data_IF_398650081214
#
_entry.id   IF_398650081214
#
_cell.length_a   1.000
_cell.length_b   1.000
_cell.length_c   1.000
_cell.angle_alpha   90.00
_cell.angle_beta   90.00
_cell.angle_gamma   90.00
#
_symmetry.space_group_name_H-M   'P 1'
#
loop_
_entity.id
_entity.type
_entity.pdbx_description
1 polymer ?
#
# COMPACT_ATOMS: atom_id res chain seq x y z
N UNK A 1 10.03 -13.00 -9.51
CA UNK A 1 10.34 -11.92 -11.05
C UNK A 1 11.19 -10.93 -11.36
N UNK A 2 11.92 -10.57 -11.67
CA UNK A 2 12.83 -9.05 -11.41
C UNK A 2 12.31 -8.03 -12.35
N UNK A 3 12.03 -7.02 -11.88
CA UNK A 3 11.17 -5.96 -13.05
C UNK A 3 12.95 -5.30 -13.65
N UNK A 4 13.12 -4.98 -14.96
CA UNK A 4 13.80 -4.49 -15.29
C UNK A 4 13.34 -3.16 -15.97
N UNK A 5 14.12 -1.93 -16.00
CA UNK A 5 13.64 -0.50 -16.57
C UNK A 5 14.64 -0.59 -17.60
N UNK A 6 14.52 -0.28 -18.77
CA UNK A 6 14.96 -0.27 -20.50
C UNK A 6 14.97 1.10 -20.43
N UNK A 7 15.72 2.10 -20.54
CA UNK A 7 15.54 3.56 -20.96
C UNK A 7 15.37 3.57 -22.31
N UNK A 8 14.01 3.90 -23.27
CA UNK A 8 14.05 4.28 -24.16
C UNK A 8 12.55 4.80 -24.48
N UNK A 9 11.94 6.39 -24.57
CA UNK A 9 11.83 7.05 -25.66
C UNK A 9 10.24 7.07 -25.79
N UNK A 10 9.92 5.96 -25.47
CA UNK A 10 8.48 5.65 -26.27
C UNK A 10 7.54 4.32 -25.36
N UNK A 11 6.60 4.53 -24.98
CA UNK A 11 5.10 4.29 -24.40
C UNK A 11 5.83 3.09 -23.08
N UNK A 12 5.10 3.63 -22.22
CA UNK A 12 5.55 2.84 -20.40
C UNK A 12 4.31 1.55 -20.55
N UNK A 13 4.68 0.96 -20.63
CA UNK A 13 4.17 -0.48 -20.64
C UNK A 13 5.12 -1.26 -19.79
N UNK A 14 4.50 -1.84 -19.30
CA UNK A 14 5.18 -2.96 -17.86
C UNK A 14 5.79 -4.05 -18.62
N UNK A 15 7.15 -4.17 -19.00
CA UNK A 15 7.54 -5.63 -19.03
C UNK A 15 8.12 -6.16 -18.19
N UNK A 16 7.84 -7.50 -18.35
CA UNK A 16 8.27 -8.51 -16.82
C UNK A 16 8.90 -9.25 -18.15
N UNK A 17 10.59 -9.29 -17.70
CA UNK A 17 11.41 -9.80 -18.13
C UNK A 17 11.62 -11.32 -17.33
N UNK A 18 11.35 -12.07 -18.07
CA UNK A 18 11.19 -13.89 -17.63
C UNK A 18 12.35 -14.33 -18.28
N UNK A 19 13.35 -15.14 -17.17
CA UNK A 19 14.22 -16.63 -18.05
C UNK A 19 14.10 -17.45 -17.72
N UNK A 20 13.89 -18.16 -18.67
CA UNK A 20 13.43 -19.23 -18.72
C UNK A 20 14.44 -19.53 -19.94
N UNK A 21 15.44 -20.64 -19.00
CA UNK A 21 16.80 -21.48 -20.43
C UNK A 21 16.78 -20.52 -21.18
N UNK A 22 17.61 -19.40 -21.14
CA UNK A 22 18.24 -18.71 -21.62
C UNK A 22 17.93 -17.74 -22.46
N UNK A 23 16.33 -17.45 -22.44
CA UNK A 23 15.22 -17.09 -23.38
C UNK A 23 14.93 -15.81 -22.42
N UNK A 24 15.30 -14.65 -23.06
CA UNK A 24 14.50 -13.22 -22.58
C UNK A 24 13.37 -12.85 -23.06
N UNK A 25 11.94 -12.49 -22.21
CA UNK A 25 10.72 -12.28 -22.87
C UNK A 25 10.39 -10.89 -22.63
N UNK A 26 9.92 -9.94 -23.45
CA UNK A 26 9.30 -8.72 -23.44
C UNK A 26 7.97 -8.23 -23.72
N UNK A 27 7.06 -8.79 -22.92
CA UNK A 27 5.66 -8.75 -22.91
C UNK A 27 5.02 -7.40 -22.72
N UNK A 28 3.72 -7.12 -23.39
CA UNK A 28 2.72 -6.45 -23.28
C UNK A 28 1.73 -7.07 -22.39
N UNK A 29 1.22 -7.07 -21.08
CA UNK A 29 0.49 -7.66 -20.17
C UNK A 29 -0.82 -7.18 -20.58
N UNK A 30 -1.41 -7.44 -21.67
CA UNK A 30 -2.92 -7.48 -21.42
C UNK A 30 -3.56 -8.24 -21.01
N UNK A 31 -4.20 -7.62 -19.85
CA UNK A 31 -5.03 -8.41 -18.79
C UNK A 31 -6.48 -8.98 -18.79
N UNK A 32 -6.34 -9.11 -20.18
CA UNK A 32 -8.01 -9.33 -20.25
C UNK A 32 -7.60 -11.18 -20.38
N UNK A 33 -7.14 -11.78 -20.31
CA UNK A 33 -7.25 -13.28 -20.27
C UNK A 33 -7.45 -14.00 -19.05
N UNK A 34 -8.05 -14.50 -18.57
CA UNK A 34 -8.45 -15.15 -17.43
C UNK A 34 -9.91 -16.16 -17.93
N UNK A 35 -9.67 -17.77 -17.99
CA UNK A 35 -9.46 -18.52 -16.69
C UNK A 35 -8.43 -19.62 -17.36
N UNK A 36 -7.29 -19.50 -17.01
CA UNK A 36 -6.21 -20.78 -17.38
C UNK A 36 -5.09 -20.31 -16.46
N UNK A 37 -4.47 -21.54 -15.85
CA UNK A 37 -3.32 -21.40 -15.27
C UNK A 37 -1.95 -21.08 -16.22
N UNK A 38 -2.69 -20.12 -17.26
CA UNK A 38 -1.36 -20.20 -18.32
C UNK A 38 -1.52 -18.91 -18.84
N UNK A 39 -0.65 -17.81 -18.66
CA UNK A 39 -0.44 -17.01 -19.37
C UNK A 39 0.10 -17.14 -20.67
N UNK A 40 -0.77 -16.14 -21.62
CA UNK A 40 -0.26 -16.52 -23.04
C UNK A 40 0.44 -15.09 -23.24
N UNK A 41 1.99 -15.22 -23.40
CA UNK A 41 2.86 -14.14 -23.99
C UNK A 41 2.79 -13.86 -25.36
N UNK A 42 2.28 -12.37 -25.94
CA UNK A 42 2.62 -12.23 -27.01
C UNK A 42 3.64 -11.30 -27.38
N UNK A 43 4.80 -11.52 -27.59
CA UNK A 43 5.51 -9.78 -28.01
C UNK A 43 7.10 -10.19 -28.24
N UNK A 44 8.02 -9.46 -27.80
CA UNK A 44 9.32 -9.35 -28.69
C UNK A 44 10.50 -10.49 -27.85
N UNK A 45 10.87 -11.36 -28.46
CA UNK A 45 11.48 -12.62 -27.90
C UNK A 45 12.80 -11.84 -28.13
N UNK A 46 13.49 -12.30 -27.24
CA UNK A 46 15.33 -11.98 -27.45
C UNK A 46 16.10 -13.59 -26.81
N UNK A 47 17.16 -14.19 -27.56
CA UNK A 47 18.12 -15.42 -27.12
C UNK A 47 19.36 -14.75 -26.98
N UNK A 48 19.74 -15.60 -25.89
CA UNK A 48 21.89 -15.24 -26.38
C UNK A 48 21.89 -16.49 -27.60
N UNK A 49 22.30 -16.21 -28.10
CA UNK A 49 23.20 -16.78 -29.76
C UNK A 49 24.85 -16.76 -28.99
N UNK A 50 25.12 -17.69 -29.06
CA UNK A 50 26.95 -17.77 -28.78
C UNK A 50 27.26 -17.41 -27.24
N UNK A 51 28.96 -17.53 -27.35
CA UNK A 51 29.94 -17.44 -26.08
C UNK A 51 29.82 -15.70 -25.97
N UNK A 52 29.22 -15.11 -26.46
CA UNK A 52 29.36 -13.46 -26.28
C UNK A 52 27.96 -13.00 -26.54
N UNK A 53 27.53 -11.91 -25.79
CA UNK A 53 26.03 -11.71 -25.03
C UNK A 53 25.58 -10.98 -26.34
N UNK A 54 25.22 -11.97 -27.03
CA UNK A 54 24.43 -11.29 -28.17
C UNK A 54 22.90 -11.70 -28.22
N UNK A 55 21.90 -10.54 -28.17
CA UNK A 55 20.43 -10.62 -28.03
C UNK A 55 20.22 -10.86 -29.38
N UNK A 56 19.13 -11.94 -29.87
CA UNK A 56 18.52 -11.84 -31.16
C UNK A 56 17.33 -11.49 -31.00
N UNK A 57 16.68 -10.81 -32.03
CA UNK A 57 15.17 -10.41 -31.93
C UNK A 57 14.31 -11.27 -32.76
N UNK A 58 13.96 -11.92 -32.00
CA UNK A 58 12.56 -13.27 -32.35
C UNK A 58 11.00 -12.58 -32.27
N UNK A 59 10.85 -12.63 -33.63
CA UNK A 59 9.30 -11.94 -33.71
C UNK A 59 8.07 -13.30 -33.90
N UNK A 60 7.00 -12.88 -33.35
CA UNK A 60 5.99 -13.69 -33.47
C UNK A 60 6.14 -15.08 -33.23
N UNK A 61 6.81 -15.21 -31.78
CA UNK A 61 6.51 -16.10 -30.93
C UNK A 61 5.92 -15.78 -29.64
N UNK A 62 4.78 -17.01 -29.86
CA UNK A 62 4.00 -17.20 -28.22
C UNK A 62 4.52 -18.42 -27.31
N UNK A 63 4.61 -17.93 -26.05
CA UNK A 63 5.24 -18.76 -25.07
C UNK A 63 3.67 -18.89 -24.16
N UNK A 64 3.53 -20.18 -23.50
CA UNK A 64 2.20 -20.49 -22.55
C UNK A 64 3.05 -20.49 -21.30
N UNK A 65 3.22 -19.62 -20.10
CA UNK A 65 3.71 -19.37 -18.71
C UNK A 65 2.79 -20.67 -18.24
N UNK A 66 3.16 -21.71 -17.90
CA UNK A 66 1.92 -22.37 -16.51
C UNK A 66 2.13 -21.38 -15.03
N UNK A 67 1.32 -20.80 -14.80
CA UNK A 67 1.36 -20.29 -13.42
C UNK A 67 1.15 -21.07 -12.07
N UNK A 68 1.83 -21.93 -10.93
CA UNK A 68 0.95 -22.74 -10.27
C UNK A 68 0.00 -22.53 -9.84
N UNK A 69 -0.49 -23.34 -9.14
CA UNK A 69 -2.45 -23.74 -9.24
C UNK A 69 -2.43 -22.41 -8.07
N UNK A 70 -1.49 -22.30 -6.94
CA UNK A 70 -1.59 -21.35 -5.98
C UNK A 70 -1.29 -19.52 -6.34
N UNK A 71 -1.03 -19.48 -7.85
CA UNK A 71 0.17 -18.05 -7.98
C UNK A 71 -0.87 -16.62 -7.91
N UNK A 72 -2.58 -17.33 -7.59
CA UNK A 72 -3.10 -16.15 -7.51
C UNK A 72 -3.68 -15.79 -5.77
N UNK A 73 -3.26 -16.75 -4.95
CA UNK A 73 -3.28 -16.79 -3.58
C UNK A 73 -2.65 -15.10 -2.89
N UNK A 74 -3.98 -15.37 -2.06
CA UNK A 74 -3.72 -13.62 -1.21
C UNK A 74 -2.95 -13.75 -0.20
N UNK A 75 -2.01 -13.44 1.26
CA UNK A 75 -1.64 -13.38 2.38
C UNK A 75 -1.44 -12.13 2.81
N UNK A 76 -1.82 -12.46 4.52
CA UNK A 76 -2.20 -11.73 5.44
C UNK A 76 -1.85 -11.98 6.73
N UNK A 77 -1.57 -11.18 7.52
CA UNK A 77 -0.80 -11.13 8.67
C UNK A 77 -1.20 -10.15 9.84
N UNK A 78 -1.97 -11.17 11.01
CA UNK A 78 -2.52 -10.61 12.44
C UNK A 78 -1.79 -10.59 13.50
N UNK A 79 -1.93 -9.57 14.33
CA UNK A 79 -1.31 -9.41 15.87
C UNK A 79 -2.14 -10.23 16.61
N UNK A 80 -1.79 -11.11 17.41
CA UNK A 80 -2.44 -11.28 18.79
C UNK A 80 -2.30 -10.41 19.77
N UNK A 81 -2.88 -9.98 20.62
CA UNK A 81 -2.89 -8.72 20.93
C UNK A 81 -2.84 -9.20 22.54
N UNK A 82 -3.61 -10.13 23.14
CA UNK A 82 -2.83 -10.88 24.40
C UNK A 82 -1.68 -11.64 24.59
N UNK A 83 -1.09 -11.79 23.68
CA UNK A 83 0.30 -13.03 23.69
C UNK A 83 -0.32 -14.31 23.92
N UNK A 84 -1.61 -14.77 23.72
CA UNK A 84 -2.12 -15.89 23.77
C UNK A 84 -1.96 -16.91 22.82
N UNK A 85 -2.68 -17.68 23.05
CA UNK A 85 -2.70 -18.93 21.39
C UNK A 85 -2.75 -18.42 20.26
N UNK A 86 -3.26 -17.49 19.90
CA UNK A 86 -4.11 -16.47 18.92
C UNK A 86 -5.65 -17.30 18.53
N UNK A 87 -6.33 -16.57 17.68
CA UNK A 87 -7.54 -17.51 16.98
C UNK A 87 -8.04 -18.14 15.76
N UNK A 88 -6.65 -18.17 15.19
CA UNK A 88 -6.14 -18.49 14.15
C UNK A 88 -7.99 -18.52 12.88
N UNK A 89 -8.19 -17.32 13.48
CA UNK A 89 -9.17 -16.49 12.34
C UNK A 89 -8.12 -15.31 12.18
N UNK A 90 -8.35 -14.77 10.36
CA UNK A 90 -7.76 -13.57 9.80
C UNK A 90 -8.96 -12.36 10.24
N UNK A 91 -8.72 -12.10 10.98
CA UNK A 91 -9.68 -10.64 12.13
C UNK A 91 -9.22 -9.45 11.93
N UNK A 92 -7.94 -9.23 11.02
CA UNK A 92 -7.51 -7.89 10.33
C UNK A 92 -6.76 -7.00 11.69
N UNK A 93 -6.50 -7.53 12.93
CA UNK A 93 -6.07 -6.92 13.66
C UNK A 93 -4.42 -6.38 12.84
N UNK A 94 -4.15 -5.28 12.59
CA UNK A 94 -2.88 -4.68 12.25
C UNK A 94 -2.13 -4.03 12.87
N UNK A 95 -2.47 -3.42 14.31
CA UNK A 95 -1.59 -2.52 15.05
C UNK A 95 -1.82 -3.16 16.32
N UNK A 96 -1.04 -2.51 17.70
CA UNK A 96 -0.82 -2.87 18.61
C UNK A 96 0.20 -2.22 19.38
N UNK A 97 0.03 -1.94 20.57
CA UNK A 97 1.12 -1.33 21.77
C UNK A 97 2.19 -1.96 21.70
N UNK A 98 3.55 -2.00 22.19
CA UNK A 98 4.37 -2.69 22.85
C UNK A 98 5.64 -1.82 23.58
N UNK A 99 5.97 -1.63 24.56
CA UNK A 99 6.85 -1.06 25.49
C UNK A 99 7.94 -1.96 26.25
N UNK A 100 8.87 -1.69 26.00
CA UNK A 100 10.27 -2.07 26.23
C UNK A 100 11.35 -3.05 25.84
N UNK A 101 12.39 -3.56 26.50
CA UNK A 101 13.24 -4.28 25.42
C UNK A 101 12.95 -5.69 26.37
N UNK A 102 12.59 -6.54 25.19
CA UNK A 102 12.73 -8.28 25.50
C UNK A 102 10.97 -8.72 25.27
N UNK A 103 10.32 -7.61 24.84
CA UNK A 103 8.42 -7.51 25.32
C UNK A 103 8.37 -8.73 23.81
N UNK A 104 7.43 -9.61 24.07
CA UNK A 104 6.89 -10.81 23.44
C UNK A 104 6.28 -10.06 22.57
N UNK A 105 5.98 -10.61 21.44
CA UNK A 105 4.64 -10.00 19.96
C UNK A 105 4.73 -11.16 19.16
N UNK A 106 3.46 -11.72 19.25
CA UNK A 106 2.86 -12.93 18.24
C UNK A 106 1.98 -12.62 17.44
N UNK A 107 2.43 -13.58 16.20
CA UNK A 107 0.97 -12.96 14.95
C UNK A 107 0.88 -14.28 14.68
N UNK A 108 -0.15 -14.08 13.41
CA UNK A 108 -0.62 -15.39 12.52
C UNK A 108 -0.84 -14.53 11.18
N UNK A 109 -0.43 -15.66 10.16
CA UNK A 109 -0.37 -15.52 8.90
C UNK A 109 -0.89 -16.45 8.28
N UNK A 110 -1.57 -16.04 7.27
CA UNK A 110 -2.92 -16.42 6.18
C UNK A 110 -2.61 -16.49 5.13
N UNK A 111 -2.97 -17.75 4.55
CA UNK A 111 -2.79 -17.85 2.90
C UNK A 111 -4.54 -17.81 2.34
N UNK A 112 -5.12 -17.00 1.65
CA UNK A 112 -6.41 -17.28 1.25
C UNK A 112 -6.33 -17.47 -0.65
N UNK A 113 -6.76 -18.53 -1.24
CA UNK A 113 -7.40 -18.82 -2.14
C UNK A 113 -6.54 -19.48 -2.76
N UNK A 114 -5.66 -20.30 -2.16
CA UNK A 114 -4.92 -21.88 -1.73
C UNK A 114 -6.38 -23.00 -2.54
N UNK A 115 -5.68 -23.68 -3.38
CA UNK A 115 -6.55 -24.67 -4.35
C UNK A 115 -6.31 -26.00 -4.03
N UNK A 116 -4.79 -25.85 -3.71
CA UNK A 116 -3.84 -27.68 -3.49
C UNK A 116 -3.80 -27.91 -2.46
N UNK A 117 -3.48 -29.38 -2.06
CA UNK A 117 -2.78 -29.18 -1.01
C UNK A 117 -1.72 -29.05 -1.02
N UNK A 118 -0.55 -28.80 0.28
CA UNK A 118 0.74 -27.98 0.04
C UNK A 118 1.77 -29.07 0.85
N UNK A 119 2.66 -29.26 0.29
CA UNK A 119 3.62 -30.17 1.09
C UNK A 119 4.47 -29.40 2.01
N UNK A 120 4.98 -28.43 1.16
CA UNK A 120 5.74 -27.35 2.58
C UNK A 120 5.60 -25.93 2.44
N UNK A 121 5.83 -24.53 3.09
CA UNK A 121 5.30 -23.16 2.95
C UNK A 121 6.73 -22.89 3.77
N UNK A 122 7.13 -21.80 2.70
CA UNK A 122 7.99 -20.85 3.79
C UNK A 122 7.20 -19.18 3.86
N UNK A 123 7.76 -18.98 5.19
CA UNK A 123 7.36 -17.37 5.22
C UNK A 123 8.73 -16.74 5.76
N UNK A 124 8.66 -15.69 5.18
CA UNK A 124 9.96 -14.46 4.56
C UNK A 124 9.32 -13.32 5.16
N UNK A 125 9.58 -12.57 6.51
CA UNK A 125 9.20 -11.77 7.18
C UNK A 125 10.05 -10.52 6.53
N UNK A 126 9.58 -8.99 6.97
CA UNK A 126 10.15 -7.92 6.96
C UNK A 126 10.07 -7.16 8.29
N UNK A 127 11.12 -7.09 8.93
CA UNK A 127 10.98 -6.15 9.94
C UNK A 127 12.92 -5.76 10.11
N UNK A 128 13.59 -5.16 10.96
CA UNK A 128 14.61 -4.13 11.17
C UNK A 128 14.91 -5.43 12.56
N UNK A 129 16.12 -6.05 11.88
CA UNK A 129 17.16 -6.51 13.24
C UNK A 129 17.66 -5.46 14.32
N UNK A 130 17.29 -4.42 14.57
CA UNK A 130 17.48 -3.81 15.72
C UNK A 130 16.47 -3.32 16.30
N UNK A 131 14.77 -3.76 15.99
CA UNK A 131 13.71 -3.65 16.78
C UNK A 131 13.29 -4.84 17.20
N UNK A 132 13.61 -5.80 16.58
CA UNK A 132 12.62 -7.36 16.61
C UNK A 132 14.11 -8.69 16.14
N UNK A 133 13.72 -9.34 16.38
CA UNK A 133 14.38 -10.74 17.01
C UNK A 133 13.17 -11.74 16.32
N UNK A 134 13.49 -12.78 15.75
CA UNK A 134 12.21 -13.92 15.35
C UNK A 134 12.68 -14.75 16.62
N UNK A 135 12.00 -15.42 17.10
CA UNK A 135 12.50 -16.02 18.26
C UNK A 135 12.09 -17.68 18.13
N UNK A 136 10.13 -17.86 17.35
CA UNK A 136 10.08 -19.03 17.68
C UNK A 136 9.02 -18.68 16.29
N UNK A 137 8.79 -19.89 15.39
CA UNK A 137 7.47 -19.87 14.38
C UNK A 137 6.90 -21.36 14.21
N UNK A 138 5.90 -21.31 14.57
CA UNK A 138 5.03 -22.61 15.44
C UNK A 138 3.73 -22.22 14.09
N UNK A 139 3.46 -24.30 13.69
CA UNK A 139 2.44 -24.65 12.73
C UNK A 139 2.07 -25.85 13.05
N UNK A 140 0.74 -26.11 13.82
CA UNK A 140 0.14 -27.16 13.84
C UNK A 140 -0.04 -28.53 12.63
N UNK A 141 0.21 -27.85 11.42
CA UNK A 141 0.14 -28.48 10.57
C UNK A 141 1.49 -28.91 9.42
N UNK A 142 3.02 -28.20 9.83
CA UNK A 142 3.91 -28.76 9.12
C UNK A 142 5.59 -29.02 10.41
N UNK A 143 5.70 -29.94 10.41
CA UNK A 143 6.02 -30.76 11.79
C UNK A 143 7.55 -29.49 11.42
N UNK A 144 8.40 -29.28 10.96
CA UNK A 144 9.84 -28.85 10.91
C UNK A 144 9.97 -27.50 10.36
N UNK A 145 10.42 -26.87 11.21
CA UNK A 145 11.28 -25.41 10.94
C UNK A 145 12.84 -25.16 10.60
N UNK A 146 13.18 -25.17 9.32
CA UNK A 146 14.40 -24.30 8.82
C UNK A 146 14.83 -22.86 9.41
N UNK A 147 15.19 -22.34 10.47
CA UNK A 147 15.81 -21.36 10.61
C UNK A 147 16.56 -20.40 9.38
N UNK A 148 16.10 -19.46 8.50
CA UNK A 148 16.87 -18.67 7.93
C UNK A 148 17.37 -17.27 8.60
N UNK A 149 18.12 -16.19 7.87
CA UNK A 149 18.69 -15.07 8.78
C UNK A 149 17.23 -13.92 9.05
N UNK A 150 16.01 -14.35 8.16
CA UNK A 150 15.23 -12.79 7.72
C UNK A 150 14.00 -14.12 7.94
N UNK A 151 13.68 -15.24 8.17
CA UNK A 151 12.41 -16.26 8.03
C UNK A 151 12.55 -17.75 8.20
N UNK A 152 11.59 -18.27 7.92
CA UNK A 152 11.46 -19.70 8.44
C UNK A 152 10.63 -20.83 7.23
N UNK A 153 11.40 -21.44 7.02
CA UNK A 153 10.84 -23.21 5.58
C UNK A 153 10.69 -23.80 6.68
N UNK A 154 8.74 -24.10 6.31
CA UNK A 154 8.32 -25.69 6.96
C UNK A 154 8.37 -26.68 5.87
N UNK A 155 8.50 -27.96 6.22
CA UNK A 155 7.90 -29.21 5.27
C UNK A 155 6.88 -29.90 6.54
N UNK A 156 6.00 -30.40 5.51
CA UNK A 156 5.29 -31.33 5.67
C UNK A 156 5.66 -32.84 5.45
N UNK A 157 5.22 -33.80 6.94
CA UNK A 157 5.60 -35.28 6.32
C UNK A 157 4.62 -36.01 5.18
N UNK A 158 3.58 -34.92 4.93
CA UNK A 158 2.19 -35.46 4.22
C UNK A 158 1.50 -34.12 3.59
N UNK A 159 0.87 -34.21 2.48
CA UNK A 159 -0.16 -32.76 1.88
C UNK A 159 -0.97 -32.58 2.98
N UNK A 160 -1.03 -31.46 3.31
CA UNK A 160 -1.80 -30.42 3.67
C UNK A 160 -3.02 -30.34 3.20
N UNK A 161 -3.92 -29.70 3.32
CA UNK A 161 -4.62 -28.87 3.06
C UNK A 161 -5.10 -27.82 3.97
N UNK A 162 -4.91 -26.92 3.57
CA UNK A 162 -5.12 -24.90 4.52
C UNK A 162 -6.75 -25.26 5.20
N UNK A 163 -7.32 -24.83 6.24
CA UNK A 163 -8.30 -24.96 7.01
C UNK A 163 -8.90 -23.27 6.20
N UNK A 164 -10.43 -23.48 6.47
CA UNK A 164 -11.04 -21.99 5.68
C UNK A 164 -10.63 -20.53 5.88
N UNK A 165 -9.75 -20.43 7.30
CA UNK A 165 -9.38 -19.37 7.48
C UNK A 165 -8.19 -19.14 6.91
N UNK A 166 -7.73 -20.02 5.96
CA UNK A 166 -6.80 -19.56 5.46
C UNK A 166 -5.07 -19.97 6.47
N UNK A 167 -5.22 -20.36 7.76
CA UNK A 167 -4.23 -20.20 8.29
C UNK A 167 -3.21 -21.23 8.27
N UNK A 168 -1.96 -20.30 7.92
CA UNK A 168 -0.99 -21.30 7.69
C UNK A 168 -0.10 -21.56 8.61
N UNK A 169 -0.01 -20.76 10.01
CA UNK A 169 1.38 -20.50 11.21
C UNK A 169 1.28 -19.15 11.77
N UNK A 170 1.48 -19.65 12.90
CA UNK A 170 2.20 -18.38 14.25
C UNK A 170 3.75 -18.10 14.50
N UNK A 171 3.72 -16.88 14.70
CA UNK A 171 5.13 -16.02 14.10
C UNK A 171 5.73 -15.26 16.01
N UNK A 172 6.18 -16.30 16.98
CA UNK A 172 6.64 -15.12 18.07
C UNK A 172 8.14 -14.20 17.76
N UNK A 173 8.22 -13.08 18.42
CA UNK A 173 9.23 -11.87 17.70
C UNK A 173 9.51 -11.50 19.40
N UNK A 174 10.92 -11.39 20.07
CA UNK A 174 10.92 -10.45 20.84
C UNK A 174 11.72 -9.00 20.00
N UNK A 175 11.37 -8.07 21.38
CA UNK A 175 12.07 -6.54 20.77
C UNK A 175 13.64 -6.87 21.42
N UNK A 176 14.51 -5.90 20.71
CA UNK A 176 15.94 -5.78 20.49
C UNK A 176 16.13 -5.00 21.58
N UNK A 177 15.77 -3.85 21.92
CA UNK A 177 15.79 -2.46 22.07
C UNK A 177 14.50 -2.33 22.84
N UNK A 178 15.06 -1.19 23.46
CA UNK A 178 13.32 -0.51 24.49
C UNK A 178 12.72 0.34 23.30
N UNK A 179 11.62 0.06 22.70
CA UNK A 179 10.63 0.40 21.52
C UNK A 179 9.80 0.91 22.30
N UNK A 180 9.73 1.68 23.71
CA UNK A 180 8.77 2.20 24.10
C UNK A 180 8.76 3.56 23.51
N UNK A 181 7.31 4.36 22.63
CA UNK A 181 7.22 5.14 21.85
C UNK A 181 7.73 5.32 20.79
N UNK A 182 8.57 4.55 20.36
CA UNK A 182 9.30 4.13 19.17
C UNK A 182 8.54 3.65 18.21
N UNK A 183 8.10 4.02 17.17
CA UNK A 183 6.77 3.21 15.81
C UNK A 183 7.80 2.39 15.22
N UNK A 184 7.46 1.39 14.66
CA UNK A 184 8.03 -0.01 13.78
C UNK A 184 6.69 -0.84 13.30
N UNK A 185 7.45 -1.55 12.58
CA UNK A 185 6.62 -2.19 11.67
C UNK A 185 7.40 -4.23 11.41
N UNK A 186 6.38 -4.73 11.27
CA UNK A 186 6.06 -5.86 11.08
C UNK A 186 5.50 -6.07 9.67
N UNK A 187 6.28 -6.77 8.72
CA UNK A 187 5.29 -7.16 7.71
C UNK A 187 6.06 -8.55 7.18
N UNK A 188 5.34 -9.03 5.93
CA UNK A 188 5.79 -10.26 5.39
C UNK A 188 6.05 -9.94 3.65
N UNK A 189 7.13 -10.36 3.58
CA UNK A 189 8.00 -10.38 2.49
C UNK A 189 7.49 -10.99 1.00
N UNK A 190 7.47 -12.62 1.46
CA UNK A 190 6.95 -13.87 0.73
C UNK A 190 6.61 -14.39 1.27
N UNK A 191 5.66 -15.19 0.88
CA UNK A 191 5.37 -16.71 1.15
C UNK A 191 5.19 -17.69 0.00
N UNK A 192 6.21 -18.72 0.38
CA UNK A 192 6.02 -19.73 -0.69
C UNK A 192 5.37 -20.86 -0.66
N UNK A 193 4.62 -21.14 -1.47
CA UNK A 193 3.26 -22.27 -0.77
C UNK A 193 4.25 -23.76 -2.32
N UNK A 194 4.47 -24.74 -1.24
CA UNK A 194 4.84 -25.55 -2.08
C UNK A 194 3.78 -27.08 -2.27
N UNK A 195 3.90 -27.18 -3.66
CA UNK A 195 2.84 -28.54 -3.63
C UNK A 195 3.61 -29.39 -3.93
N UNK A 196 5.03 -29.54 -4.33
CA UNK A 196 5.84 -30.83 -4.34
C UNK A 196 7.19 -30.29 -3.86
N UNK A 197 8.57 -31.38 -4.09
CA UNK A 197 9.81 -30.77 -4.22
C UNK A 197 10.17 -30.51 -5.43
N UNK A 198 8.90 -29.82 -6.50
CA UNK A 198 9.72 -29.84 -7.84
C UNK A 198 8.68 -28.58 -8.35
N UNK A 199 7.84 -28.04 -7.66
CA UNK A 199 6.57 -27.29 -8.06
C UNK A 199 6.03 -26.51 -6.34
N UNK A 200 6.12 -25.28 -6.92
CA UNK A 200 6.06 -24.33 -5.45
C UNK A 200 5.48 -22.57 -6.15
N UNK A 201 4.47 -22.10 -5.63
CA UNK A 201 4.03 -20.43 -6.12
C UNK A 201 4.79 -19.63 -4.83
N UNK A 202 5.39 -18.40 -5.09
CA UNK A 202 5.44 -17.67 -4.29
C UNK A 202 5.08 -16.10 -4.51
N UNK A 203 4.22 -15.70 -3.47
CA UNK A 203 3.36 -14.95 -3.20
C UNK A 203 4.06 -13.73 -2.13
N UNK A 204 3.31 -12.18 -2.99
CA UNK A 204 4.25 -11.23 -1.99
C UNK A 204 2.43 -10.67 -1.37
N UNK A 205 3.08 -9.33 -0.35
CA UNK A 205 2.04 -9.26 0.59
C UNK A 205 2.90 -7.53 0.74
N UNK A 206 1.95 -6.67 0.70
CA UNK A 206 2.40 -5.35 1.12
C UNK A 206 1.68 -4.85 3.00
N UNK A 207 0.83 -6.11 3.23
CA UNK A 207 0.46 -5.94 4.61
C UNK A 207 1.61 -6.25 5.86
N UNK A 208 1.22 -5.09 6.73
CA UNK A 208 2.06 -4.57 7.90
C UNK A 208 1.21 -4.61 9.32
N UNK A 209 1.97 -4.94 10.53
CA UNK A 209 1.67 -4.77 11.23
C UNK A 209 2.16 -3.34 12.00
N UNK A 210 1.68 -2.41 12.28
CA UNK A 210 1.96 -1.24 12.96
C UNK A 210 2.26 -1.63 14.46
N UNK A 211 3.02 -0.78 15.57
CA UNK A 211 3.49 -0.95 16.94
C UNK A 211 3.77 1.01 16.99
N UNK A 212 3.20 0.83 18.17
CA UNK A 212 3.47 1.71 19.24
C UNK A 212 3.18 3.40 18.08
N UNK A 213 2.31 2.99 17.09
CA UNK A 213 2.00 4.11 16.13
C UNK A 213 1.55 4.93 17.01
N UNK A 214 1.71 6.21 17.40
CA UNK A 214 1.17 7.16 17.98
C UNK A 214 0.36 7.67 17.35
N UNK A 215 -0.93 7.61 18.47
CA UNK A 215 -2.27 8.09 17.23
C UNK A 215 -1.88 9.89 17.70
N UNK A 216 -1.42 9.95 16.66
CA UNK A 216 -0.90 11.30 15.88
C UNK A 216 -2.23 11.96 16.62
N UNK A 217 -2.41 13.19 17.03
CA UNK A 217 -3.93 14.05 16.63
C UNK A 217 -4.03 14.53 15.70
N UNK A 218 -2.17 14.71 14.71
CA UNK A 218 -3.08 14.92 13.10
C UNK A 218 -3.29 13.40 12.66
N UNK A 219 -4.60 13.31 12.45
CA UNK A 219 -4.98 12.48 11.95
C UNK A 219 -4.83 12.38 10.19
N UNK A 220 -5.37 13.73 9.63
CA UNK A 220 -5.09 13.48 8.08
C UNK A 220 -3.59 13.78 7.95
N UNK A 221 -2.79 13.49 8.88
CA UNK A 221 -1.59 13.27 8.53
C UNK A 221 -0.52 14.71 7.87
N UNK A 222 -1.57 15.96 7.48
CA UNK A 222 -0.79 17.53 7.02
C UNK A 222 -0.16 17.62 8.44
N UNK A 223 0.93 17.05 9.18
CA UNK A 223 1.93 17.41 10.56
C UNK A 223 1.46 18.50 11.29
N UNK A 224 0.16 18.77 11.32
CA UNK A 224 -0.41 20.46 11.97
C UNK A 224 -1.84 19.24 12.78
N UNK A 225 -1.86 19.64 13.95
CA UNK A 225 -2.49 19.04 15.10
C UNK A 225 -3.84 20.34 15.05
N UNK A 226 -4.54 20.12 13.89
CA UNK A 226 -5.48 21.27 13.45
C UNK A 226 -6.86 21.14 13.50
N UNK A 227 -7.59 21.62 13.18
CA UNK A 227 -9.40 21.82 12.97
C UNK A 227 -9.86 20.78 12.04
N UNK A 228 -8.85 20.45 10.87
CA UNK A 228 -8.86 19.13 10.26
C UNK A 228 -9.01 17.82 10.87
N UNK A 229 -8.22 17.51 11.71
CA UNK A 229 -8.19 16.69 12.95
C UNK A 229 -9.08 16.09 13.85
N UNK A 230 -9.72 18.00 14.47
CA UNK A 230 -10.50 17.69 15.33
C UNK A 230 -12.21 17.65 14.14
N UNK A 231 -12.78 17.67 13.14
CA UNK A 231 -13.77 17.38 11.91
C UNK A 231 -12.96 15.72 12.62
N UNK A 232 -12.46 14.79 12.21
CA UNK A 232 -12.40 13.78 11.76
C UNK A 232 -12.37 12.77 13.18
N UNK A 233 -11.76 13.47 14.59
CA UNK A 233 -12.19 13.20 15.88
C UNK A 233 -13.97 12.85 16.10
N UNK A 234 -14.01 14.12 16.19
CA UNK A 234 -15.24 14.68 16.57
C UNK A 234 -16.68 13.44 15.64
N UNK A 235 -16.08 12.97 14.54
CA UNK A 235 -16.68 12.13 13.98
C UNK A 235 -16.50 10.66 14.40
N UNK A 236 -15.68 10.37 15.08
CA UNK A 236 -15.67 9.02 16.16
C UNK A 236 -16.03 9.54 17.15
N UNK A 237 -16.39 10.50 18.05
CA UNK A 237 -16.81 10.85 19.25
C UNK A 237 -17.58 9.91 19.94
N UNK A 238 -17.57 9.18 20.55
CA UNK A 238 -18.32 8.77 21.81
C UNK A 238 -18.45 7.00 21.33
N UNK A 239 -17.34 6.51 20.62
CA UNK A 239 -17.45 5.16 19.75
C UNK A 239 -16.75 4.13 20.66
N UNK A 240 -17.08 3.00 21.32
CA UNK A 240 -16.05 2.15 21.97
C UNK A 240 -15.64 0.41 20.96
N UNK A 241 -14.61 0.39 21.38
CA UNK A 241 -13.99 -1.14 21.31
C UNK A 241 -15.15 -1.99 21.08
N UNK A 242 -15.32 -2.42 20.08
CA UNK A 242 -16.06 -3.59 19.76
C UNK A 242 -17.29 -2.73 18.76
N UNK A 243 -17.49 -1.11 18.85
CA UNK A 243 -18.39 -0.69 17.84
C UNK A 243 -18.10 -0.51 16.48
N UNK A 244 -19.19 -0.80 15.59
CA UNK A 244 -18.52 -0.72 14.08
C UNK A 244 -18.08 0.14 13.53
N UNK A 245 -18.03 1.19 14.35
CA UNK A 245 -17.64 2.71 13.66
C UNK A 245 -16.44 2.96 15.40
N UNK A 246 -15.97 2.36 15.97
CA UNK A 246 -14.81 2.65 16.14
C UNK A 246 -13.38 2.13 15.77
N UNK A 247 -12.19 3.55 15.53
CA UNK A 247 -11.32 3.54 14.59
C UNK A 247 -10.50 3.65 15.96
N UNK A 248 -9.18 2.33 16.45
CA UNK A 248 -8.00 2.87 17.40
C UNK A 248 -7.04 4.31 17.43
N UNK A 249 -6.78 4.83 15.77
CA UNK A 249 -6.26 5.61 15.62
C UNK A 249 -6.72 6.94 16.56
N UNK A 250 -7.99 7.11 17.07
CA UNK A 250 -8.84 8.04 17.80
C UNK A 250 -9.32 8.10 19.15
N UNK A 251 -8.29 6.96 19.92
CA UNK A 251 -8.21 6.39 20.95
C UNK A 251 -7.01 6.80 21.34
N UNK A 252 -6.54 7.98 21.90
CA UNK A 252 -5.71 8.66 21.93
C UNK A 252 -4.84 8.21 23.38
N UNK A 253 -5.26 7.89 24.19
CA UNK A 253 -5.37 6.93 25.90
C UNK A 253 -5.48 5.57 25.38
N UNK A 254 -6.04 4.73 24.47
CA UNK A 254 -5.66 3.93 24.72
C UNK A 254 -6.84 2.96 25.57
N UNK A 255 -7.58 3.49 26.11
CA UNK A 255 -8.39 3.17 27.37
C UNK A 255 -10.35 2.71 26.82
N UNK A 256 -9.92 2.51 25.25
CA UNK A 256 -10.83 1.42 24.64
C UNK A 256 -12.09 2.07 24.13
N UNK A 257 -12.37 3.73 24.68
CA UNK A 257 -13.30 4.63 24.54
C UNK A 257 -12.86 5.40 23.91
N UNK A 258 -13.62 6.21 22.79
CA UNK A 258 -13.35 7.69 22.25
C UNK A 258 -14.05 8.74 22.86
N UNK A 259 -13.34 9.58 23.66
CA UNK A 259 -14.03 10.13 24.80
C UNK A 259 -13.41 11.52 25.29
N UNK A 260 -13.85 12.02 26.26
CA UNK A 260 -13.33 13.15 26.62
C UNK A 260 -11.72 13.61 26.85
N UNK A 261 -11.75 11.99 27.84
CA UNK A 261 -10.17 11.99 27.61
C UNK A 261 -9.38 11.87 26.67
N UNK A 262 -9.91 11.50 25.60
CA UNK A 262 -8.81 11.19 23.77
C UNK A 262 -8.77 13.24 23.51
N UNK A 263 -10.15 13.83 24.20
CA UNK A 263 -10.14 15.28 23.57
C UNK A 263 -9.38 15.43 24.08
N UNK A 264 -9.67 15.87 25.60
CA UNK A 264 -8.54 16.43 26.44
C UNK A 264 -6.62 16.05 25.70
N UNK A 265 -6.36 14.78 25.45
CA UNK A 265 -4.67 14.55 24.61
C UNK A 265 -4.91 15.16 23.23
N UNK A 266 -6.33 15.06 22.75
CA UNK A 266 -6.18 16.07 21.62
C UNK A 266 -5.82 17.60 21.77
N UNK A 267 -6.76 18.06 22.41
CA UNK A 267 -6.78 19.25 22.59
C UNK A 267 -5.60 19.40 23.68
N UNK A 268 -4.36 19.29 24.03
CA UNK A 268 -3.04 19.48 24.44
C UNK A 268 -2.22 19.71 23.27
N UNK A 269 -2.74 19.17 22.21
CA UNK A 269 -1.41 18.64 21.23
C UNK A 269 -2.01 20.05 20.06
N UNK A 270 -3.24 20.58 20.38
CA UNK A 270 -3.90 21.23 19.33
C UNK A 270 -3.02 22.79 18.81
N UNK A 271 -2.94 22.90 17.80
CA UNK A 271 -2.02 23.95 17.33
C UNK A 271 0.04 23.50 17.07
N UNK A 272 -0.28 22.33 17.62
CA UNK A 272 1.44 21.89 17.44
C UNK A 272 1.90 21.40 16.00
N UNK A 273 3.19 21.57 16.03
CA UNK A 273 3.50 20.26 14.66
C UNK A 273 4.12 19.10 14.96
N UNK A 274 3.11 18.12 14.58
CA UNK A 274 3.67 16.90 14.72
C UNK A 274 5.03 16.12 13.44
N UNK A 275 6.42 16.73 13.10
CA UNK A 275 7.07 15.69 13.22
C UNK A 275 7.17 13.90 13.44
N UNK A 276 7.40 13.28 12.23
CA UNK A 276 7.22 12.05 13.04
C UNK A 276 8.68 12.16 13.50
N UNK A 277 8.50 11.30 14.35
CA UNK A 277 9.57 10.80 15.54
C UNK A 277 10.63 10.24 14.55
N UNK A 278 12.14 11.28 14.40
CA UNK A 278 12.90 10.58 13.61
C UNK A 278 14.15 11.50 12.93
N UNK A 279 14.22 12.95 13.36
CA UNK A 279 15.69 13.69 13.32
C UNK A 279 15.65 14.38 14.36
N UNK A 280 17.19 14.51 15.05
CA UNK A 280 17.44 15.14 15.53
C UNK A 280 18.08 16.45 15.18
N UNK A 281 17.80 17.51 15.10
CA UNK A 281 18.85 18.89 15.23
C UNK A 281 19.09 19.13 13.80
N UNK A 282 19.17 20.98 14.14
CA UNK A 282 19.35 22.13 12.87
C UNK A 282 18.35 22.80 11.79
N UNK A 283 18.00 23.97 12.40
CA UNK A 283 17.20 24.90 11.69
C UNK A 283 17.60 24.75 10.35
N UNK A 284 16.14 25.88 9.36
CA UNK A 284 16.66 25.89 8.33
C UNK A 284 16.09 25.62 7.05
N UNK A 285 14.33 26.18 7.03
CA UNK A 285 14.27 26.64 5.85
C UNK A 285 14.02 25.28 5.25
N UNK A 286 12.28 25.27 4.71
CA UNK A 286 11.42 24.37 4.01
C UNK A 286 11.54 22.76 3.53
N UNK A 287 10.91 22.24 4.76
CA UNK A 287 10.33 20.90 4.57
C UNK A 287 9.33 20.10 3.76
N UNK A 288 10.24 18.93 2.61
CA UNK A 288 9.72 18.27 1.67
C UNK A 288 8.63 17.32 1.84
N UNK A 289 7.60 17.33 2.56
CA UNK A 289 6.76 16.32 2.63
C UNK A 289 6.83 15.91 1.62
N UNK A 290 7.00 14.85 1.12
CA UNK A 290 5.97 13.60 -0.07
C UNK A 290 4.26 13.75 0.16
N UNK A 291 3.80 13.92 -1.18
CA UNK A 291 2.32 13.89 -1.26
C UNK A 291 2.39 12.63 -1.85
N UNK A 292 1.21 12.09 -0.71
CA UNK A 292 0.23 11.22 -1.66
C UNK A 292 -0.92 10.86 -2.77
N UNK A 293 -0.57 10.37 -3.60
CA UNK A 293 -1.33 10.66 -4.85
C UNK A 293 -1.77 9.27 -5.38
N UNK A 294 -2.76 8.42 -4.38
CA UNK A 294 -2.84 7.43 -5.29
C UNK A 294 -3.46 7.33 -6.49
N UNK A 295 -3.87 7.99 -7.42
CA UNK A 295 -4.34 8.04 -8.47
C UNK A 295 -3.26 8.17 -9.29
N UNK A 296 -2.60 7.15 -9.95
CA UNK A 296 -1.59 7.35 -11.01
C UNK A 296 -1.54 8.49 -12.51
N UNK A 297 -2.83 8.34 -12.50
CA UNK A 297 -3.00 9.60 -13.71
C UNK A 297 -3.01 10.79 -13.52
N UNK A 298 -3.73 10.97 -12.47
CA UNK A 298 -3.81 12.47 -11.67
C UNK A 298 -2.32 12.58 -11.16
N UNK A 299 -1.13 11.54 -10.41
CA UNK A 299 -0.26 12.06 -10.13
C UNK A 299 0.92 12.25 -11.50
N UNK A 300 0.13 11.54 -12.99
CA UNK A 300 1.20 11.88 -14.09
C UNK A 300 0.74 13.16 -14.49
N UNK A 301 -0.27 13.63 -14.25
CA UNK A 301 -0.88 15.24 -14.76
C UNK A 301 -0.07 16.19 -13.99
N UNK A 302 0.20 15.65 -12.18
CA UNK A 302 0.68 16.68 -11.74
C UNK A 302 2.08 16.39 -11.77
N UNK A 303 2.33 15.49 -12.01
CA UNK A 303 4.09 15.33 -12.30
C UNK A 303 4.44 16.33 -13.23
N UNK A 304 3.41 16.29 -14.67
CA UNK A 304 3.77 16.61 -15.76
C UNK A 304 3.45 18.43 -15.97
N UNK A 305 2.81 18.95 -14.66
CA UNK A 305 2.45 20.12 -14.77
C UNK A 305 3.39 20.84 -14.11
N UNK A 306 4.48 20.38 -13.06
CA UNK A 306 4.99 20.54 -12.37
C UNK A 306 6.94 20.51 -12.75
N UNK A 307 6.79 19.78 -14.27
CA UNK A 307 8.13 19.67 -15.10
C UNK A 307 8.85 18.32 -14.43
N UNK A 308 7.90 17.85 -13.95
CA UNK A 308 8.66 16.08 -13.65
C UNK A 308 8.50 14.98 -14.03
N UNK A 309 9.40 13.86 -14.01
CA UNK A 309 8.61 12.77 -14.54
C UNK A 309 8.02 11.54 -13.97
N UNK A 310 6.85 10.96 -13.71
CA UNK A 310 5.71 10.33 -13.87
C UNK A 310 6.15 9.34 -12.51
N UNK A 311 6.85 9.08 -12.18
CA UNK A 311 7.55 8.84 -11.36
C UNK A 311 8.32 9.39 -9.97
N UNK A 312 8.62 10.66 -10.09
CA UNK A 312 9.46 11.39 -9.09
C UNK A 312 8.51 11.77 -7.93
N UNK A 313 8.95 11.84 -6.92
CA UNK A 313 8.12 12.24 -5.48
C UNK A 313 8.09 13.81 -6.01
N UNK A 314 6.90 13.94 -5.69
CA UNK A 314 6.04 14.92 -5.92
C UNK A 314 5.71 15.98 -3.96
N UNK A 315 6.39 16.65 -3.64
CA UNK A 315 6.41 17.56 -2.48
C UNK A 315 5.25 18.54 -2.40
N UNK A 316 4.92 18.69 -1.06
CA UNK A 316 3.70 20.32 -0.83
C UNK A 316 4.70 20.88 -1.11
N UNK A 317 5.68 21.90 -0.99
CA UNK A 317 6.39 22.82 -1.59
C UNK A 317 5.86 22.86 -2.90
N UNK A 318 6.19 21.39 -3.60
CA UNK A 318 6.04 22.26 -5.13
C UNK A 318 4.26 22.04 -5.51
N UNK A 319 3.78 21.40 -4.85
CA UNK A 319 1.98 21.06 -4.90
C UNK A 319 1.32 22.73 -5.10
N UNK A 320 2.19 23.46 -3.75
CA UNK A 320 1.48 24.77 -3.48
C UNK A 320 2.09 25.46 -4.49
N UNK A 321 2.91 25.51 -5.66
CA UNK A 321 3.47 26.07 -6.63
C UNK A 321 2.35 26.00 -7.86
N UNK A 322 1.79 25.09 -7.98
CA UNK A 322 0.23 24.96 -8.79
C UNK A 322 -0.73 26.10 -8.90
N UNK A 323 -1.24 26.70 -9.96
CA UNK A 323 -1.76 27.67 -10.02
C UNK A 323 -3.14 27.27 -11.38
N UNK A 324 -2.61 26.41 -11.99
CA UNK A 324 -3.78 25.54 -12.60
C UNK A 324 -3.33 24.12 -13.20
N UNK A 325 -4.22 23.31 -13.54
CA UNK A 325 -4.45 21.87 -13.31
C UNK A 325 -5.53 22.03 -14.74
N UNK A 326 -5.07 20.99 -15.74
CA UNK A 326 -5.44 20.82 -16.94
C UNK A 326 -5.72 19.24 -17.20
N UNK A 327 -6.63 18.51 -17.01
CA UNK A 327 -6.74 16.85 -17.05
C UNK A 327 -8.03 16.69 -17.32
N UNK A 328 -8.74 17.42 -18.19
CA UNK A 328 -9.76 16.34 -19.12
C UNK A 328 -9.79 15.07 -19.64
N UNK A 329 -10.48 14.31 -19.81
CA UNK A 329 -10.28 12.83 -20.01
C UNK A 329 -9.08 12.13 -19.85
N UNK A 330 -8.34 12.29 -18.84
CA UNK A 330 -7.46 11.71 -18.11
C UNK A 330 -7.63 10.31 -17.49
N UNK A 331 -8.59 9.82 -17.42
CA UNK A 331 -9.12 8.71 -16.49
C UNK A 331 -8.89 8.38 -15.05
N UNK A 332 -9.12 9.95 -14.51
CA UNK A 332 -8.84 10.16 -13.03
C UNK A 332 -9.99 9.74 -12.18
N UNK A 333 -10.19 9.14 -11.71
CA UNK A 333 -11.23 8.82 -10.40
C UNK A 333 -10.91 9.73 -8.72
N UNK A 334 -9.77 9.52 -7.73
CA UNK A 334 -9.59 9.83 -6.84
C UNK A 334 -8.75 11.37 -7.32
N UNK A 335 -9.18 11.98 -6.53
CA UNK A 335 -8.54 13.50 -6.27
C UNK A 335 -8.19 13.49 -5.13
N UNK A 336 -7.32 12.53 -4.24
CA UNK A 336 -6.38 12.59 -3.17
C UNK A 336 -4.99 12.83 -3.32
N UNK A 337 -4.57 14.04 -2.84
CA UNK A 337 -3.26 14.53 -2.75
C UNK A 337 -3.56 16.18 -3.40
N UNK A 338 -5.05 16.89 -3.71
CA UNK A 338 -4.94 17.89 -4.41
C UNK A 338 -5.35 19.22 -3.34
N UNK A 339 -5.59 18.23 -2.05
CA UNK A 339 -5.48 19.26 -0.98
C UNK A 339 -4.44 20.23 -1.01
N UNK A 340 -3.10 19.69 -1.21
CA UNK A 340 -2.20 20.48 -1.16
C UNK A 340 -1.57 21.54 -2.00
N UNK A 341 -2.44 21.32 -2.90
CA UNK A 341 -2.49 22.51 -4.04
C UNK A 341 -3.17 24.16 -3.95
N UNK A 342 -2.48 24.72 -2.33
CA UNK A 342 -3.36 25.87 -1.72
C UNK A 342 -3.03 26.65 -2.57
N UNK A 343 -2.46 27.22 -3.38
CA UNK A 343 -2.75 28.28 -4.53
C UNK A 343 -3.33 28.03 -6.07
N UNK A 344 -4.07 27.00 -6.23
CA UNK A 344 -4.97 26.22 -7.74
C UNK A 344 -5.97 27.26 -7.58
N UNK A 345 -5.90 27.99 -8.46
CA UNK A 345 -6.82 29.19 -9.20
C UNK A 345 -7.69 28.30 -10.47
N UNK A 346 -7.50 27.24 -11.20
CA UNK A 346 -8.17 26.50 -12.23
C UNK A 346 -7.96 24.98 -12.61
N UNK A 347 -9.01 24.61 -12.28
CA UNK A 347 -8.79 22.94 -12.35
C UNK A 347 -10.23 22.55 -13.02
N UNK A 348 -9.22 21.91 -14.50
CA UNK A 348 -10.32 21.24 -15.38
C UNK A 348 -10.09 20.15 -15.75
N UNK A 349 -11.80 19.50 -14.83
CA UNK A 349 -11.69 17.84 -14.95
C UNK A 349 -12.36 17.26 -15.76
N UNK A 350 -13.49 17.73 -16.23
CA UNK A 350 -14.22 17.85 -17.24
C UNK A 350 -14.13 17.01 -19.10
N UNK A 351 -14.77 17.30 -19.56
CA UNK A 351 -14.96 16.79 -21.22
C UNK A 351 -13.70 17.52 -21.66
N UNK A 352 -13.44 16.99 -23.05
CA UNK A 352 -12.81 16.96 -24.31
C UNK A 352 -14.01 17.18 -25.25
N UNK A 353 -13.46 18.10 -26.48
CA UNK A 353 -14.28 17.23 -27.94
C UNK A 353 -13.65 16.60 -29.28
N UNK A 354 -13.50 15.81 -29.37
CA UNK A 354 -12.65 15.54 -30.70
C UNK A 354 -13.69 15.10 -31.42
N UNK A 355 -13.46 16.04 -32.66
CA UNK A 355 -14.36 15.34 -33.82
C UNK A 355 -16.09 15.80 -33.85
N UNK A 356 -16.58 16.42 -33.23
CA UNK A 356 -17.57 17.38 -32.77
C UNK A 356 -18.35 16.33 -31.62
N UNK A 357 -17.51 15.86 -30.98
CA UNK A 357 -17.99 13.97 -29.45
C UNK A 357 -17.68 15.13 -28.56
N UNK A 358 -18.11 14.95 -27.70
CA UNK A 358 -17.52 14.89 -25.88
C UNK A 358 -16.97 13.69 -25.30
N UNK A 359 -15.98 13.89 -25.23
CA UNK A 359 -15.31 12.55 -24.79
C UNK A 359 -14.85 12.80 -23.21
N UNK A 360 -15.06 11.88 -22.58
CA UNK A 360 -14.50 11.98 -20.74
C UNK A 360 -14.36 10.73 -20.70
N UNK A 361 -13.14 10.23 -20.21
CA UNK A 361 -12.81 8.95 -19.45
C UNK A 361 -12.50 9.54 -17.97
N UNK A 362 -12.47 10.19 -17.61
CA UNK A 362 -12.29 10.45 -15.93
C UNK A 362 -13.93 10.05 -15.19
N UNK A 363 -13.79 9.99 -13.84
CA UNK A 363 -15.00 8.87 -13.67
C UNK A 363 -15.05 9.50 -12.20
N UNK A 364 -14.94 10.82 -11.70
CA UNK A 364 -14.91 11.25 -10.44
C UNK A 364 -16.25 11.30 -9.79
N UNK A 365 -16.27 11.04 -8.27
CA UNK A 365 -17.37 10.96 -7.11
C UNK A 365 -17.23 11.60 -6.35
N UNK A 366 -15.98 11.72 -6.10
CA UNK A 366 -15.59 12.49 -4.21
C UNK A 366 -14.65 13.80 -4.65
N UNK A 367 -15.35 14.55 -3.91
CA UNK A 367 -14.88 16.41 -4.24
C UNK A 367 -14.35 16.74 -2.97
N UNK A 368 -14.59 15.70 -1.71
CA UNK A 368 -13.65 16.06 -0.75
C UNK A 368 -12.64 16.66 -0.38
N UNK A 369 -11.15 16.55 -1.41
CA UNK A 369 -9.86 16.88 -1.37
C UNK A 369 -9.62 18.47 -2.22
N UNK A 370 -10.83 19.05 -2.36
CA UNK A 370 -10.91 20.42 -2.69
C UNK A 370 -11.67 21.34 -1.83
N UNK A 371 -12.00 20.72 -0.62
CA UNK A 371 -12.56 21.59 0.08
C UNK A 371 -12.59 22.31 0.90
N UNK A 372 -10.68 22.69 0.59
CA UNK A 372 -10.13 23.88 1.18
C UNK A 372 -9.51 24.69 0.32
N UNK A 373 -9.57 24.74 -0.92
CA UNK A 373 -8.68 25.27 -2.15
C UNK A 373 -9.07 26.63 -2.51
N UNK A 374 -9.21 27.71 -1.65
CA UNK A 374 -10.23 28.75 -1.13
C UNK A 374 -9.91 29.79 -1.83
N UNK A 375 -8.48 29.70 -2.92
CA UNK A 375 -8.15 30.13 -3.91
C UNK A 375 -8.67 29.94 -5.73
N UNK A 376 -9.50 28.91 -5.42
CA UNK A 376 -10.01 28.14 -6.69
C UNK A 376 -11.15 29.47 -7.44
N UNK A 377 -10.81 29.69 -8.11
CA UNK A 377 -11.69 30.44 -8.96
C UNK A 377 -12.46 29.95 -10.33
N UNK A 378 -12.12 28.96 -10.68
CA UNK A 378 -12.56 27.94 -12.25
C UNK A 378 -12.26 26.24 -11.73
N UNK A 379 -13.65 26.27 -11.99
CA UNK A 379 -13.90 24.41 -11.65
C UNK A 379 -14.51 23.72 -12.70
N UNK A 380 -13.99 22.86 -13.74
CA UNK A 380 -14.99 22.00 -14.57
C UNK A 380 -14.95 20.97 -14.38
N UNK A 381 -16.26 20.29 -14.09
CA UNK A 381 -16.27 18.85 -13.45
C UNK A 381 -17.52 18.18 -14.29
N UNK A 382 -17.75 18.71 -15.63
CA UNK A 382 -18.22 18.29 -16.60
C UNK A 382 -18.34 16.50 -16.84
N UNK A 383 -19.39 15.67 -17.30
CA UNK A 383 -19.21 14.35 -17.39
C UNK A 383 -18.35 13.77 -16.13
N UNK A 384 -18.84 13.80 -15.18
CA UNK A 384 -18.30 13.00 -14.22
C UNK A 384 -19.44 12.23 -13.38
N UNK A 385 -19.07 11.34 -12.26
CA UNK A 385 -20.05 10.70 -11.55
C UNK A 385 -20.33 11.41 -10.49
N UNK A 386 -20.24 12.71 -10.26
CA UNK A 386 -20.56 13.41 -9.13
C UNK A 386 -22.35 13.59 -8.41
N UNK A 387 -22.42 13.20 -7.20
CA UNK A 387 -23.59 13.33 -6.56
C UNK A 387 -23.74 14.22 -5.55
N UNK A 388 -22.71 14.28 -4.65
CA UNK A 388 -22.49 15.26 -3.76
C UNK A 388 -21.32 16.61 -3.87
N UNK A 389 -22.06 17.77 -3.65
CA UNK A 389 -21.15 19.23 -3.99
C UNK A 389 -21.08 19.72 -3.09
N UNK A 390 -21.08 19.53 -1.32
CA UNK A 390 -20.86 19.83 -0.53
C UNK A 390 -19.51 20.04 -0.13
N UNK A 391 -18.82 19.74 -0.31
CA UNK A 391 -17.38 19.92 -0.28
C UNK A 391 -16.88 21.15 -0.99
N UNK A 392 -17.98 21.73 -2.00
CA UNK A 392 -17.66 23.10 -2.81
C UNK A 392 -18.11 24.42 -1.66
N UNK A 393 -18.78 24.31 -0.70
CA UNK A 393 -19.43 25.52 0.15
C UNK A 393 -18.49 26.42 0.35
N UNK A 394 -17.34 25.83 0.49
CA UNK A 394 -16.38 26.66 1.14
C UNK A 394 -15.33 27.79 0.76
N UNK A 395 -15.45 27.41 -0.97
CA UNK A 395 -15.14 27.95 -2.41
C UNK A 395 -15.56 29.32 -2.34
N UNK A 396 -15.40 30.42 -1.36
CA UNK A 396 -15.77 31.59 -2.11
C UNK A 396 -15.00 32.54 -3.26
N UNK A 397 -14.29 31.93 -3.80
CA UNK A 397 -13.79 32.45 -4.75
C UNK A 397 -14.10 31.97 -6.25
N UNK A 398 -14.94 30.92 -6.10
CA UNK A 398 -15.58 30.53 -7.77
C UNK A 398 -16.78 31.30 -8.41
N UNK A 399 -16.52 31.09 -9.53
CA UNK A 399 -17.04 32.16 -10.48
C UNK A 399 -17.56 31.62 -11.43
#
# INVERSE_FOLDING_TARGET
>A
MRRYYLQSGLWMGVIAVLILGGLYVAADLNATDRPSNTLNIEGEFWSETGPGFVLDKMSGRSTKIALGPNANATVSIDLIADGGAGNQMDDGVTSGTVSGQGTKIAVEVFARGVTTSLVGVQITFDFKAEELKLDKVENSAFLFAIPEPTGVSFAATAPVTLPASGFIGRAEFSTVADVTGQEFTLGIKAVTLAESAASSDVVTTTDVISFNATSSPDFDGDGTVGFSDFLQFAGQYGARQGDGQYEARYDLDGDGAISFSDFLAFASSYGTQVSPSGSGGGGGGGSTGIVDIPDANLRAVIADSLGKSSGASITRAEMATLTSIRAPNKGIRNLTGLEHATNLQKLQLGYVRVNNRLVNSNDISNLSPLSNLTNLERLYLDFNSISDISALSNLTNLE
#
